data_IF_767341219746
#
_entry.id   IF_767341219746
#
_cell.length_a   1.000
_cell.length_b   1.000
_cell.length_c   1.000
_cell.angle_alpha   90.00
_cell.angle_beta   90.00
_cell.angle_gamma   90.00
#
_symmetry.space_group_name_H-M   'P 1'
#
loop_
_entity.id
_entity.type
_entity.pdbx_description
1 polymer ?
#
# COMPACT_ATOMS: atom_id res chain seq x y z
N UNK A 1 13.66 -5.59 13.04
CA UNK A 1 12.21 -5.67 13.36
C UNK A 1 11.60 -5.50 11.91
N UNK A 2 11.01 -6.06 11.52
CA UNK A 2 10.87 -5.68 10.00
C UNK A 2 9.51 -4.51 10.04
N UNK A 3 9.39 -3.85 8.85
CA UNK A 3 8.59 -2.43 8.94
C UNK A 3 7.71 -2.69 7.80
N UNK A 4 6.59 -2.08 8.18
CA UNK A 4 5.90 -1.43 6.50
C UNK A 4 5.73 -0.37 6.85
N UNK A 5 5.93 0.05 5.25
CA UNK A 5 5.02 1.55 4.86
C UNK A 5 3.78 1.89 4.91
N UNK A 6 3.48 3.14 5.75
CA UNK A 6 1.66 3.36 5.74
C UNK A 6 1.41 4.43 5.51
N UNK A 7 0.66 5.00 5.17
CA UNK A 7 -0.05 6.63 4.80
C UNK A 7 -1.55 6.61 5.29
N UNK A 8 -1.51 7.60 6.19
CA UNK A 8 -2.84 7.89 6.67
C UNK A 8 -4.25 7.93 5.68
N UNK A 9 -4.65 8.27 4.45
CA UNK A 9 -4.97 8.37 3.65
C UNK A 9 -5.52 7.16 2.63
N UNK A 10 -4.03 6.57 2.07
CA UNK A 10 -4.21 5.28 1.42
C UNK A 10 -3.54 3.80 1.98
N UNK A 11 -3.80 4.46 3.37
CA UNK A 11 -3.04 2.96 4.20
C UNK A 11 -1.60 1.93 3.72
N UNK A 12 -1.85 0.91 4.00
CA UNK A 12 -0.40 0.17 3.67
C UNK A 12 -0.27 -0.31 2.56
N UNK A 13 1.09 0.55 2.21
CA UNK A 13 1.93 0.31 1.13
C UNK A 13 1.92 -1.62 0.55
N UNK A 14 1.44 -1.95 -0.70
CA UNK A 14 1.85 -3.14 -0.70
C UNK A 14 2.73 -3.66 -1.62
N UNK A 15 2.83 -2.56 -2.84
CA UNK A 15 3.80 -3.05 -3.73
C UNK A 15 3.94 -1.79 -5.01
N UNK A 16 4.57 -1.99 -5.42
CA UNK A 16 4.91 -1.02 -6.67
C UNK A 16 5.37 -1.93 -8.31
N UNK A 17 4.82 -1.62 -9.02
CA UNK A 17 4.69 -1.93 -10.26
C UNK A 17 5.06 -0.88 -11.33
N UNK A 18 5.85 -0.95 -12.29
CA UNK A 18 6.19 0.46 -13.12
C UNK A 18 6.41 1.59 -12.56
N UNK A 19 6.84 2.14 -11.75
CA UNK A 19 6.73 3.26 -10.89
C UNK A 19 5.02 3.95 -10.18
N UNK A 20 3.84 3.24 -10.31
CA UNK A 20 2.61 3.13 -9.54
C UNK A 20 3.26 2.62 -8.05
N UNK A 21 2.58 3.38 -6.81
CA UNK A 21 2.49 2.72 -5.94
C UNK A 21 0.87 1.90 -5.66
N UNK A 22 0.86 0.82 -5.29
CA UNK A 22 0.06 0.42 -4.36
C UNK A 22 -0.33 0.51 -3.06
N UNK A 23 -1.50 1.01 -3.14
CA UNK A 23 -2.01 1.36 -1.27
C UNK A 23 -3.56 0.29 -0.87
N UNK A 24 -3.18 -0.34 0.66
CA UNK A 24 -4.68 -1.08 0.77
C UNK A 24 -5.88 -0.34 0.67
N UNK A 25 -6.03 0.98 0.72
CA UNK A 25 -7.69 2.09 0.95
C UNK A 25 -7.38 2.50 -0.24
N UNK A 26 -6.53 2.49 -1.29
CA UNK A 26 -6.56 3.52 -3.11
C UNK A 26 -6.80 2.35 -4.30
N UNK A 27 -6.05 1.11 -3.90
CA UNK A 27 -5.73 0.81 -5.17
C UNK A 27 -5.10 -0.43 -4.79
N UNK A 28 -5.45 -1.31 -3.80
CA UNK A 28 -5.07 -2.62 -3.49
C UNK A 28 -5.11 -3.89 -4.83
N UNK A 29 -5.49 -3.56 -5.97
CA UNK A 29 -5.25 -4.90 -7.30
C UNK A 29 -5.06 -5.93 -6.95
N UNK A 30 -5.86 -6.48 -6.23
CA UNK A 30 -5.62 -7.96 -5.90
C UNK A 30 -4.17 -8.57 -5.13
N UNK A 31 -3.57 -7.37 -4.17
CA UNK A 31 -2.28 -7.85 -3.57
C UNK A 31 -3.03 -8.25 -2.22
N UNK A 32 -2.91 -9.28 -1.79
CA UNK A 32 -3.15 -9.92 -0.17
C UNK A 32 -1.93 -9.97 0.48
N UNK A 33 -1.02 -9.17 0.62
CA UNK A 33 0.18 -9.07 1.22
C UNK A 33 0.69 -7.78 1.19
N UNK A 34 1.54 -6.92 1.87
CA UNK A 34 1.84 -5.61 2.34
C UNK A 34 3.70 -6.20 2.22
N UNK A 35 4.27 -5.56 1.47
CA UNK A 35 5.81 -4.97 1.77
C UNK A 35 6.60 -5.20 2.83
N UNK A 36 6.98 -5.97 3.22
CA UNK A 36 7.76 -5.83 4.72
C UNK A 36 9.34 -5.40 4.74
N UNK A 37 9.82 -4.80 4.83
CA UNK A 37 10.89 -4.34 4.71
C UNK A 37 12.32 -4.26 6.19
N UNK A 38 13.23 -4.86 5.95
CA UNK A 38 14.17 -5.44 7.38
C UNK A 38 14.28 -4.52 8.27
N UNK A 39 14.78 -2.93 7.91
CA UNK A 39 15.03 -1.71 8.36
C UNK A 39 13.93 -0.57 7.81
N UNK A 40 14.38 0.56 8.42
CA UNK A 40 13.89 1.84 7.88
C UNK A 40 14.40 2.52 6.82
N UNK A 41 15.80 2.16 7.24
CA UNK A 41 16.94 2.70 5.66
C UNK A 41 16.33 2.29 4.47
N UNK A 42 16.33 1.05 4.12
CA UNK A 42 15.62 -0.03 3.11
C UNK A 42 14.40 0.61 2.60
N UNK A 43 13.75 1.04 3.55
CA UNK A 43 12.21 1.41 2.98
C UNK A 43 12.51 2.81 2.65
N UNK A 44 13.53 3.54 3.04
CA UNK A 44 13.17 5.10 2.60
C UNK A 44 13.95 4.84 1.15
N UNK A 45 15.52 4.08 1.10
CA UNK A 45 16.06 4.00 -0.33
C UNK A 45 15.15 3.19 -1.07
N UNK A 46 14.01 2.47 -1.11
CA UNK A 46 13.16 2.10 -1.47
C UNK A 46 12.09 2.97 -2.09
N UNK A 47 11.69 4.04 -1.11
CA UNK A 47 11.00 5.39 -1.59
C UNK A 47 11.76 6.16 -2.25
N UNK A 48 13.15 6.59 -2.35
CA UNK A 48 13.37 7.19 -3.15
C UNK A 48 13.52 6.96 -4.89
N UNK A 49 13.41 5.59 -5.00
CA UNK A 49 12.74 5.19 -6.40
C UNK A 49 11.98 5.72 -7.26
N UNK A 50 10.53 5.79 -6.11
CA UNK A 50 9.52 6.40 -6.34
C UNK A 50 9.31 7.44 -7.17
N UNK A 51 8.79 7.03 -8.79
CA UNK A 51 8.78 8.42 -9.55
C UNK A 51 7.85 9.75 -8.84
N UNK A 52 6.87 9.64 -8.45
CA UNK A 52 6.01 10.72 -7.52
C UNK A 52 7.32 11.03 -6.46
N UNK A 53 8.37 10.49 -6.03
CA UNK A 53 8.76 10.58 -4.74
C UNK A 53 7.84 10.26 -3.29
N UNK A 54 8.65 10.29 -2.14
CA UNK A 54 8.00 9.94 -0.94
C UNK A 54 6.96 10.62 -0.56
N UNK A 55 5.23 10.08 -0.32
CA UNK A 55 4.59 10.65 0.11
C UNK A 55 4.01 11.83 1.28
N UNK A 56 3.95 12.33 1.58
CA UNK A 56 4.02 13.66 3.11
C UNK A 56 3.31 12.31 4.15
N UNK A 57 3.57 12.36 4.79
CA UNK A 57 2.69 11.55 5.91
C UNK A 57 3.00 10.29 6.32
N UNK A 58 4.23 9.67 5.27
CA UNK A 58 4.16 7.67 5.45
C UNK A 58 5.06 7.83 6.62
N UNK A 59 4.23 6.97 7.76
CA UNK A 59 4.79 6.35 8.71
C UNK A 59 5.26 5.03 8.70
N UNK A 60 6.47 4.32 9.47
CA UNK A 60 6.86 3.25 9.32
C UNK A 60 6.59 2.05 10.69
N UNK A 61 5.94 0.85 10.10
CA UNK A 61 4.68 0.79 11.59
C UNK A 61 5.50 -1.11 11.63
N UNK A 62 6.39 -1.09 12.78
CA UNK A 62 6.77 -2.49 13.12
C UNK A 62 5.95 -3.42 13.06
N UNK A 63 6.14 -5.01 12.48
CA UNK A 63 5.71 -5.96 12.40
C UNK A 63 6.22 -6.83 12.15
N UNK A 64 5.43 -8.13 12.51
CA UNK A 64 6.05 -9.30 11.90
C UNK A 64 5.42 -10.16 10.79
N UNK A 65 5.96 -9.99 9.99
CA UNK A 65 5.70 -10.96 8.60
C UNK A 65 5.80 -12.42 8.66
N UNK A 66 4.48 -12.83 8.32
CA UNK A 66 3.81 -14.62 8.35
C UNK A 66 4.20 -15.20 7.10
N UNK A 67 4.73 -14.40 5.70
CA UNK A 67 4.86 -14.72 4.50
C UNK A 67 6.00 -14.02 4.26
N UNK A 68 6.95 -14.40 4.87
CA UNK A 68 8.48 -14.53 4.98
C UNK A 68 8.65 -12.90 4.92
N UNK A 69 9.21 -12.15 3.57
CA UNK A 69 9.73 -10.93 3.15
C UNK A 69 8.36 -9.96 2.82
N UNK A 70 7.09 -10.25 3.33
CA UNK A 70 5.95 -9.91 3.32
C UNK A 70 5.03 -10.06 4.61
N UNK A 71 3.60 -9.46 4.51
CA UNK A 71 2.83 -9.70 5.82
C UNK A 71 1.18 -9.65 5.13
N UNK A 72 0.93 -10.43 5.65
CA UNK A 72 -1.14 -10.69 5.43
C UNK A 72 -1.44 -9.58 5.92
N UNK A 73 -2.99 -9.64 5.82
CA UNK A 73 -3.76 -8.58 6.31
C UNK A 73 -3.57 -8.75 7.63
N UNK A 74 -3.88 -10.28 8.20
CA UNK A 74 -3.96 -11.07 9.71
C UNK A 74 -2.63 -10.60 10.44
N UNK A 75 -1.13 -10.63 9.95
CA UNK A 75 -0.36 -9.68 10.78
C UNK A 75 -0.05 -7.85 10.48
N UNK A 76 -0.45 -7.73 9.93
CA UNK A 76 -0.72 -5.96 9.32
C UNK A 76 -1.74 -6.06 10.24
N UNK A 77 -3.02 -6.71 10.93
CA UNK A 77 -4.16 -6.31 12.31
C UNK A 77 -3.55 -6.84 12.91
N UNK A 78 -2.83 -8.26 13.53
CA UNK A 78 -2.23 -8.07 14.55
C UNK A 78 -0.93 -6.64 14.99
N UNK A 79 -0.72 -6.36 14.07
CA UNK A 79 0.44 -5.07 14.42
C UNK A 79 -0.71 -3.57 14.87
N UNK A 80 -1.72 -3.48 14.64
CA UNK A 80 -3.06 -2.18 14.79
C UNK A 80 -2.93 -2.16 13.66
N UNK A 81 -2.83 -2.38 12.11
CA UNK A 81 -3.23 -1.97 11.25
C UNK A 81 -4.58 -2.50 10.54
N UNK A 82 -4.99 -1.45 9.62
CA UNK A 82 -6.43 -1.75 9.22
C UNK A 82 -6.36 -2.77 8.33
N UNK A 83 -7.18 -3.79 8.11
CA UNK A 83 -7.28 -4.86 7.10
C UNK A 83 -7.66 -4.62 5.99
N UNK A 84 -7.15 -4.72 4.90
CA UNK A 84 -7.95 -4.37 3.29
C UNK A 84 -8.49 -5.42 2.84
N UNK A 85 -9.23 -5.12 1.62
CA UNK A 85 -10.18 -6.38 0.76
C UNK A 85 -9.11 -6.03 -0.40
N UNK A 86 -8.30 -7.09 -0.86
CA UNK A 86 -7.49 -7.14 -2.08
C UNK A 86 -8.26 -6.41 -3.35
N UNK A 87 -9.35 -6.88 -3.57
CA UNK A 87 -10.69 -6.55 -4.49
C UNK A 87 -10.98 -5.26 -4.39
N UNK A 88 -10.58 -4.75 -3.64
CA UNK A 88 -11.02 -3.15 -3.28
C UNK A 88 -11.42 -2.28 -4.45
N UNK A 89 -12.73 -1.89 -5.21
CA UNK A 89 -12.31 -1.09 -6.13
C UNK A 89 -11.27 -0.08 -5.84
N UNK A 90 -10.14 0.38 -6.81
CA UNK A 90 -9.54 1.42 -7.09
C UNK A 90 -10.64 2.90 -6.65
N UNK A 91 -9.75 3.22 -5.85
CA UNK A 91 -10.83 4.48 -4.96
C UNK A 91 -9.92 6.13 -5.69
N UNK A 92 -8.99 5.54 -6.65
CA UNK A 92 -8.36 6.84 -7.43
C UNK A 92 -8.51 6.65 -8.71
N UNK A 93 -9.28 5.82 -9.30
CA UNK A 93 -9.69 5.29 -10.70
C UNK A 93 -10.75 6.47 -10.40
N UNK A 94 -10.08 7.12 -11.76
CA UNK A 94 -11.12 8.68 -11.96
C UNK A 94 -12.54 7.89 -12.71
N UNK A 95 -13.73 8.11 -11.63
CA UNK A 95 -15.03 7.78 -11.74
C UNK A 95 -15.49 7.68 -13.05
N UNK A 96 -16.14 6.52 -14.02
CA UNK A 96 -16.41 6.96 -15.21
C UNK A 96 -17.14 8.07 -15.52
N UNK A 97 -16.90 8.93 -16.49
CA UNK A 97 -17.11 10.30 -16.81
C UNK A 97 -18.76 10.16 -17.35
N UNK A 98 -19.68 10.36 -16.72
CA UNK A 98 -21.16 10.00 -17.47
C UNK A 98 -21.53 10.31 -18.78
N UNK A 99 -21.18 9.30 -19.64
CA UNK A 99 -21.37 9.26 -20.64
C UNK A 99 -22.53 10.32 -21.42
N UNK A 100 -22.01 10.74 -22.99
CA UNK A 100 -23.06 11.67 -23.09
C UNK A 100 -24.53 11.49 -23.10
N UNK A 101 -25.71 12.28 -22.56
CA UNK A 101 -27.34 12.06 -22.69
C UNK A 101 -27.19 10.98 -24.08
N UNK A 102 -27.76 9.89 -24.28
CA UNK A 102 -28.38 9.50 -25.76
C UNK A 102 -29.66 10.02 -25.35
N UNK A 103 -29.36 11.01 -26.97
CA UNK A 103 -30.51 11.68 -27.08
C UNK A 103 -32.00 10.43 -27.83
#
# INVERSE_FOLDING_TARGET
MPFVITHPTRGIFLAMCQGVCFWSQSNPQGQDAACAFENTEEAEEFMDTWTDGRPDGVAFVPIVPDLGSHASPEACEAAGLARWNPWAPDVDAEAPEPGPPQA
#
